data_IF_078765070883
#
_entry.id   IF_078765070883
#
_cell.length_a   1.000
_cell.length_b   1.000
_cell.length_c   1.000
_cell.angle_alpha   90.00
_cell.angle_beta   90.00
_cell.angle_gamma   90.00
#
_symmetry.space_group_name_H-M   'P 1'
#
loop_
_entity.id
_entity.type
_entity.pdbx_description
1 polymer ?
#
# COMPACT_ATOMS: atom_id res chain seq x y z
N UNK A 1 7.40 -18.28 -14.10
CA UNK A 1 6.83 -17.35 -12.36
C UNK A 1 7.70 -15.54 -12.81
N UNK A 2 6.29 -15.07 -12.79
CA UNK A 2 6.70 -13.70 -12.55
C UNK A 2 6.65 -13.49 -10.98
N UNK A 3 7.87 -12.43 -10.35
CA UNK A 3 7.76 -11.91 -9.36
C UNK A 3 7.43 -10.44 -9.39
N UNK A 4 6.57 -9.99 -8.07
CA UNK A 4 5.78 -9.11 -7.71
C UNK A 4 6.08 -8.39 -7.06
N UNK A 5 6.35 -7.04 -6.69
CA UNK A 5 6.69 -5.98 -5.53
C UNK A 5 5.77 -5.68 -4.81
N UNK A 6 4.96 -5.56 -3.56
CA UNK A 6 3.76 -4.93 -3.39
C UNK A 6 4.49 -4.19 -2.36
N UNK A 7 3.50 -2.78 -1.82
CA UNK A 7 3.85 -2.04 -1.44
C UNK A 7 2.66 -2.02 0.05
N UNK A 8 2.72 -2.57 1.56
CA UNK A 8 1.96 -2.42 2.17
C UNK A 8 2.45 -1.80 3.43
N UNK A 9 1.22 -2.14 4.30
CA UNK A 9 1.57 -2.05 6.13
C UNK A 9 2.29 -3.06 6.60
N UNK A 10 2.80 -2.32 7.67
CA UNK A 10 3.90 -3.74 8.73
C UNK A 10 2.83 -4.28 8.93
N UNK A 11 1.37 -4.13 9.54
CA UNK A 11 0.57 -5.13 10.12
C UNK A 11 0.32 -6.04 9.67
N UNK A 12 0.35 -5.74 7.63
CA UNK A 12 -0.31 -6.85 6.73
C UNK A 12 0.56 -7.62 6.82
N UNK A 13 2.48 -7.09 6.43
CA UNK A 13 3.50 -8.03 5.99
C UNK A 13 3.34 -8.81 7.47
N UNK A 14 3.19 -8.50 8.53
CA UNK A 14 2.90 -9.46 9.19
C UNK A 14 2.11 -10.94 9.57
N UNK A 15 1.00 -10.17 8.62
CA UNK A 15 0.03 -11.66 9.02
C UNK A 15 -1.27 -11.14 9.32
N UNK A 16 -1.40 -9.73 9.47
CA UNK A 16 -2.52 -8.91 10.26
C UNK A 16 -3.46 -9.74 9.25
N UNK A 17 -5.19 -9.99 9.81
CA UNK A 17 -6.18 -10.46 9.48
C UNK A 17 -6.27 -11.28 8.31
N UNK A 18 -5.21 -12.19 8.70
CA UNK A 18 -5.34 -13.34 8.36
C UNK A 18 -4.37 -13.38 6.82
N UNK A 19 -3.36 -12.32 6.62
CA UNK A 19 -2.56 -12.14 5.58
C UNK A 19 -1.09 -13.41 5.58
N UNK A 20 -1.11 -14.11 6.56
CA UNK A 20 -0.39 -15.36 6.81
C UNK A 20 0.91 -15.42 5.68
N UNK A 21 0.46 -15.23 4.43
CA UNK A 21 1.69 -15.54 3.22
C UNK A 21 1.91 -14.46 2.86
N UNK A 22 1.87 -13.12 3.54
CA UNK A 22 2.92 -12.31 3.52
C UNK A 22 3.90 -12.60 4.57
N UNK A 23 4.10 -12.79 5.98
CA UNK A 23 4.85 -13.29 6.70
C UNK A 23 6.36 -13.63 6.39
N UNK A 24 6.10 -14.71 5.36
CA UNK A 24 7.66 -15.60 4.87
C UNK A 24 8.13 -14.85 3.13
N UNK A 25 7.16 -13.81 3.13
CA UNK A 25 7.85 -12.47 1.64
C UNK A 25 8.88 -11.72 2.12
N UNK A 26 9.98 -12.30 0.86
CA UNK A 26 11.40 -11.13 0.97
C UNK A 26 10.85 -9.97 1.25
N UNK A 27 11.13 -9.44 2.45
CA UNK A 27 11.12 -7.56 2.49
C UNK A 27 12.47 -7.10 1.51
N UNK A 28 12.17 -6.27 0.78
CA UNK A 28 12.50 -5.29 0.44
C UNK A 28 13.33 -4.14 0.79
N UNK A 29 12.73 -3.46 2.03
CA UNK A 29 12.63 -2.85 3.15
C UNK A 29 12.79 -2.84 4.44
N UNK A 30 13.72 -2.72 5.17
CA UNK A 30 13.28 -2.96 6.91
C UNK A 30 12.70 -2.11 7.47
N UNK A 31 11.76 -2.63 8.05
CA UNK A 31 10.34 -2.26 8.87
C UNK A 31 10.31 -0.64 9.40
N UNK A 32 11.85 -1.07 10.63
CA UNK A 32 12.55 0.33 10.93
C UNK A 32 13.00 1.67 10.39
N UNK A 33 13.14 1.34 8.84
CA UNK A 33 14.04 2.26 7.79
C UNK A 33 12.52 3.11 6.77
N UNK A 34 11.29 2.23 7.75
CA UNK A 34 9.66 2.17 6.18
C UNK A 34 9.62 3.80 6.98
N UNK A 35 8.12 4.45 6.07
CA UNK A 35 8.16 5.38 6.08
C UNK A 35 6.60 5.54 6.89
N UNK A 36 6.07 6.01 7.38
CA UNK A 36 4.94 5.99 8.08
C UNK A 36 3.81 6.46 7.38
N UNK A 37 2.71 5.58 7.30
CA UNK A 37 1.96 5.89 6.33
C UNK A 37 0.97 7.09 6.32
N UNK A 38 0.47 7.95 7.32
CA UNK A 38 0.42 8.78 7.33
C UNK A 38 1.18 9.77 6.32
N UNK A 39 2.39 9.97 7.31
CA UNK A 39 3.72 10.92 6.27
C UNK A 39 4.08 10.33 4.73
N UNK A 40 3.43 9.34 4.79
CA UNK A 40 3.37 9.52 2.97
C UNK A 40 2.23 9.38 2.19
N UNK A 41 1.22 9.42 2.67
CA UNK A 41 0.17 10.41 2.34
C UNK A 41 0.14 11.73 2.32
N UNK A 42 0.40 12.13 3.31
CA UNK A 42 0.89 13.60 3.86
C UNK A 42 1.63 14.16 2.55
N UNK A 43 2.66 13.38 2.02
CA UNK A 43 3.64 13.74 1.48
C UNK A 43 2.92 13.93 0.17
N UNK A 44 2.43 12.91 -0.70
CA UNK A 44 1.59 12.51 -1.87
C UNK A 44 0.56 13.72 -1.87
N UNK A 45 -0.37 14.31 -1.38
CA UNK A 45 -0.95 15.13 -1.21
C UNK A 45 -0.57 16.32 -1.21
N UNK A 46 0.58 16.91 -0.51
CA UNK A 46 1.34 18.12 -0.78
C UNK A 46 1.98 17.91 -2.15
N UNK A 47 2.57 16.96 -2.86
CA UNK A 47 3.23 17.24 -3.79
C UNK A 47 2.21 17.07 -5.22
N UNK A 48 0.72 16.22 -5.46
CA UNK A 48 0.26 16.51 -5.78
C UNK A 48 -0.92 17.52 -6.41
N UNK A 49 -1.34 18.09 -4.96
CA UNK A 49 -2.81 18.95 -4.92
C UNK A 49 -3.97 18.15 -4.89
N UNK A 50 -4.10 17.22 -6.00
CA UNK A 50 -5.73 16.44 -5.74
C UNK A 50 -4.95 14.52 -6.20
N UNK A 51 -5.16 13.83 -5.74
CA UNK A 51 -5.38 12.65 -5.69
C UNK A 51 -6.62 11.74 -6.22
N UNK A 52 -6.95 11.59 -7.57
CA UNK A 52 -8.47 10.95 -8.27
C UNK A 52 -7.35 9.57 -8.42
N UNK A 53 -8.70 8.77 -8.29
CA UNK A 53 -8.79 6.96 -8.44
C UNK A 53 -8.47 7.33 -10.35
N UNK A 54 -7.46 6.32 -10.49
CA UNK A 54 -7.47 6.04 -11.93
C UNK A 54 -9.05 5.29 -11.93
N UNK A 55 -9.93 5.64 -13.27
CA UNK A 55 -10.78 4.98 -13.52
C UNK A 55 -10.57 4.12 -14.24
N UNK A 56 -10.43 3.10 -14.25
CA UNK A 56 -9.82 1.47 -14.95
C UNK A 56 -10.91 0.43 -14.94
N UNK A 57 -12.59 0.51 -14.32
CA UNK A 57 -12.90 0.23 -14.17
C UNK A 57 -12.91 -1.11 -13.07
N UNK A 58 -12.22 -0.63 -12.07
CA UNK A 58 -11.86 -1.33 -10.75
C UNK A 58 -12.52 -0.76 -9.95
N UNK A 59 -12.97 1.13 -9.73
CA UNK A 59 -13.73 1.58 -8.73
C UNK A 59 -14.72 1.99 -9.24
N UNK A 60 -16.14 1.79 -8.79
CA UNK A 60 -17.48 2.41 -9.31
C UNK A 60 -17.72 3.70 -8.38
N UNK A 61 -17.85 4.80 -8.71
CA UNK A 61 -18.88 5.39 -7.78
C UNK A 61 -20.42 5.17 -7.39
N UNK A 62 -20.90 4.88 -6.31
CA UNK A 62 -22.28 4.51 -6.06
C UNK A 62 -22.98 5.36 -5.59
N UNK A 63 -22.52 7.45 -5.67
CA UNK A 63 -23.47 7.81 -5.50
C UNK A 63 -23.61 8.99 -6.83
N UNK A 64 -23.78 7.77 -7.35
CA UNK A 64 -24.24 8.68 -9.06
C UNK A 64 -25.23 8.01 -9.80
#
# INVERSE_FOLDING_TARGET
KKNYSLGCTLFLAEGGDGYSMLKNAMRLMDAESAPIDSTVLENAIKATGAIAPQADGRSKRLDQ
#
